data_IF_608675757216
#
_entry.id   IF_608675757216
#
_cell.length_a   1.000
_cell.length_b   1.000
_cell.length_c   1.000
_cell.angle_alpha   90.00
_cell.angle_beta   90.00
_cell.angle_gamma   90.00
#
_symmetry.space_group_name_H-M   'P 1'
#
loop_
_entity.id
_entity.type
_entity.pdbx_description
1 polymer ?
#
# COMPACT_ATOMS: atom_id res chain seq x y z
N UNK A 1 12.83 -1.64 -12.48
CA UNK A 1 11.44 -1.70 -12.70
C UNK A 1 10.90 -3.10 -11.68
N UNK A 2 11.72 -3.58 -11.34
CA UNK A 2 11.63 -4.78 -10.32
C UNK A 2 10.59 -4.66 -9.04
N UNK A 3 11.01 -3.32 -8.39
CA UNK A 3 10.53 -3.07 -7.00
C UNK A 3 8.51 -2.51 -6.62
N UNK A 4 8.83 -1.78 -7.72
CA UNK A 4 7.49 -1.69 -8.22
C UNK A 4 6.14 -2.83 -8.18
N UNK A 5 6.95 -3.93 -8.22
CA UNK A 5 5.96 -5.12 -8.52
C UNK A 5 5.61 -5.57 -7.02
N UNK A 6 6.80 -5.50 -6.65
CA UNK A 6 6.99 -6.23 -5.12
C UNK A 6 5.66 -5.47 -4.09
N UNK A 7 5.98 -3.80 -4.01
CA UNK A 7 5.30 -2.72 -3.54
C UNK A 7 3.38 -3.35 -3.83
N UNK A 8 3.35 -3.08 -4.93
CA UNK A 8 1.78 -3.67 -5.62
C UNK A 8 1.39 -5.04 -4.67
N UNK A 9 2.43 -5.50 -4.78
CA UNK A 9 2.17 -7.06 -4.08
C UNK A 9 1.75 -7.08 -2.90
N UNK A 10 2.17 -6.24 -2.14
CA UNK A 10 1.80 -6.31 -0.53
C UNK A 10 1.02 -5.23 -0.86
N UNK A 11 0.84 -4.48 -1.12
CA UNK A 11 -0.27 -3.55 -0.64
C UNK A 11 -2.25 -3.95 -1.52
N UNK A 12 -1.98 -5.26 -2.00
CA UNK A 12 -3.05 -5.97 -2.62
C UNK A 12 -2.95 -6.97 -1.14
N UNK A 13 -2.05 -7.53 -0.50
CA UNK A 13 -2.42 -8.27 0.48
C UNK A 13 -3.02 -7.68 1.66
N UNK A 14 -2.68 -6.46 1.51
CA UNK A 14 -3.57 -5.03 2.54
C UNK A 14 -5.08 -4.64 2.26
N UNK A 15 -5.20 -5.45 1.11
CA UNK A 15 -6.08 -4.31 0.55
C UNK A 15 -7.30 -5.10 0.65
N UNK A 16 -8.73 -4.49 1.65
CA UNK A 16 -9.85 -5.77 2.03
C UNK A 16 -10.61 -5.25 1.22
N UNK A 17 -11.14 -3.89 0.86
CA UNK A 17 -11.89 -3.09 0.13
C UNK A 17 -11.37 -2.23 -0.61
N UNK A 18 -11.71 -1.75 -2.31
CA UNK A 18 -11.17 -0.93 -2.83
C UNK A 18 -11.60 0.29 -3.11
N UNK A 19 -12.52 0.98 -1.99
CA UNK A 19 -12.95 2.18 -2.42
C UNK A 19 -12.15 2.84 -1.64
N UNK A 20 -12.49 4.28 -1.87
CA UNK A 20 -11.86 5.65 -1.86
C UNK A 20 -11.27 5.93 -0.17
N UNK A 21 -12.97 6.00 0.11
CA UNK A 21 -12.46 5.75 2.11
C UNK A 21 -11.54 4.64 2.46
N UNK A 22 -11.42 3.38 2.39
CA UNK A 22 -10.68 2.35 2.93
C UNK A 22 -8.88 2.82 2.34
N UNK A 23 -8.99 2.96 0.96
CA UNK A 23 -7.35 3.74 0.71
C UNK A 23 -6.87 4.63 1.44
N UNK A 24 -7.52 5.36 1.33
CA UNK A 24 -7.58 6.72 1.89
C UNK A 24 -6.97 6.06 3.63
N UNK A 25 -8.21 5.88 4.20
CA UNK A 25 -7.69 5.17 5.87
C UNK A 25 -6.58 4.06 6.39
N UNK A 26 -6.67 3.38 5.18
CA UNK A 26 -5.34 2.22 5.26
C UNK A 26 -3.91 2.59 4.74
N UNK A 27 -4.15 3.05 3.66
CA UNK A 27 -2.49 3.74 3.01
C UNK A 27 -2.07 5.17 3.26
N UNK A 28 -3.27 5.78 3.39
CA UNK A 28 -3.19 7.72 3.23
C UNK A 28 -3.03 7.85 1.57
N UNK A 29 -3.57 7.56 0.94
CA UNK A 29 -3.56 7.49 -1.02
C UNK A 29 -4.83 7.82 -1.40
N UNK A 30 -4.93 8.69 -2.49
CA UNK A 30 -6.18 8.41 -3.39
C UNK A 30 -6.53 7.39 -4.07
N UNK A 31 -7.72 7.38 -4.37
CA UNK A 31 -8.22 6.23 -5.68
C UNK A 31 -7.40 6.41 -6.92
N UNK A 32 -7.07 7.47 -7.20
CA UNK A 32 -6.53 7.95 -8.62
C UNK A 32 -4.93 7.36 -8.38
N UNK A 33 -3.83 7.36 -7.34
CA UNK A 33 -2.76 6.84 -6.74
C UNK A 33 -2.88 5.27 -6.71
N UNK A 34 -3.47 4.93 -6.12
CA UNK A 34 -3.66 3.50 -6.54
C UNK A 34 -4.15 2.96 -7.81
N UNK A 35 -4.56 3.50 -8.53
CA UNK A 35 -4.55 3.46 -10.04
C UNK A 35 -3.66 3.15 -10.64
N UNK A 36 -3.06 4.58 -10.51
CA UNK A 36 -1.81 5.15 -10.90
C UNK A 36 -0.46 3.91 -10.92
N UNK A 37 -0.09 3.32 -8.96
CA UNK A 37 0.56 1.95 -8.75
C UNK A 37 0.13 0.65 -9.62
N UNK A 38 -1.31 0.74 -9.85
CA UNK A 38 -1.81 -0.78 -9.99
C UNK A 38 -1.62 -0.81 -12.11
N UNK A 39 -1.68 0.49 -12.45
CA UNK A 39 -1.08 0.25 -13.83
C UNK A 39 0.76 0.82 -14.05
N UNK A 40 1.28 0.55 -12.95
CA UNK A 40 2.75 0.65 -13.36
C UNK A 40 2.91 2.09 -13.74
N UNK A 41 2.00 3.01 -13.66
CA UNK A 41 2.61 4.47 -13.99
C UNK A 41 3.62 5.26 -12.90
N UNK A 42 4.25 6.32 -13.34
CA UNK A 42 5.01 6.82 -12.38
C UNK A 42 4.22 7.84 -11.45
N UNK A 43 4.70 7.26 -9.95
CA UNK A 43 3.98 7.79 -8.74
C UNK A 43 5.46 8.71 -8.76
N UNK A 44 4.91 10.14 -7.94
CA UNK A 44 6.33 10.79 -7.11
C UNK A 44 7.15 9.98 -5.90
N UNK A 45 8.36 9.81 -5.96
CA UNK A 45 8.66 9.08 -5.11
C UNK A 45 8.29 9.39 -3.55
N UNK A 46 8.61 10.67 -2.97
CA UNK A 46 7.75 10.75 -1.89
C UNK A 46 6.65 10.17 -1.37
N UNK A 47 5.69 9.94 -2.22
CA UNK A 47 4.31 8.64 -1.84
C UNK A 47 4.94 7.11 -1.85
N UNK A 48 5.96 6.65 -2.90
CA UNK A 48 6.62 5.35 -2.75
C UNK A 48 6.72 5.24 -1.18
N UNK A 49 7.75 6.01 -0.86
CA UNK A 49 8.24 6.10 0.40
C UNK A 49 7.50 5.80 1.92
N UNK A 50 6.65 6.98 1.48
CA UNK A 50 5.58 6.96 2.45
C UNK A 50 4.51 5.51 2.56
N UNK A 51 4.32 5.03 1.29
CA UNK A 51 4.00 3.53 1.33
C UNK A 51 4.20 2.49 1.68
N UNK A 52 5.62 2.67 1.44
CA UNK A 52 6.67 1.28 1.60
C UNK A 52 6.43 1.69 3.74
N UNK A 53 7.07 3.20 4.06
CA UNK A 53 7.02 3.02 5.74
C UNK A 53 5.69 2.77 6.10
N UNK A 54 4.49 2.87 5.53
CA UNK A 54 3.04 2.60 6.14
C UNK A 54 2.95 1.04 5.72
N UNK A 55 3.24 0.52 4.65
CA UNK A 55 3.23 -1.16 4.89
C UNK A 55 3.79 -1.67 5.86
N UNK A 56 5.17 -1.26 6.38
CA UNK A 56 6.24 -1.88 7.30
C UNK A 56 5.17 -1.99 8.66
N UNK A 57 4.69 -0.91 8.57
CA UNK A 57 4.22 -0.70 10.10
C UNK A 57 2.60 -1.65 10.20
N UNK A 58 2.13 -1.73 8.87
CA UNK A 58 1.02 -3.35 8.50
C UNK A 58 1.60 -4.17 8.92
N UNK A 59 2.34 -4.40 8.27
CA UNK A 59 2.90 -6.05 8.25
C UNK A 59 3.84 -6.32 9.35
N UNK A 60 4.51 -4.99 10.60
CA UNK A 60 4.14 -5.58 12.09
C UNK A 60 3.24 -6.04 12.57
N UNK A 61 2.21 -5.03 12.49
CA UNK A 61 0.55 -5.47 13.29
C UNK A 61 -0.07 -6.60 12.81
N UNK A 62 0.20 -7.73 11.76
CA UNK A 62 -0.02 -8.40 11.13
C UNK A 62 0.95 -9.19 11.94
N UNK A 63 2.27 -9.32 12.04
CA UNK A 63 2.89 -10.32 13.06
C UNK A 63 2.48 -10.62 14.46
N UNK A 64 2.25 -9.23 15.10
CA UNK A 64 1.86 -9.18 16.52
C UNK A 64 0.23 -9.26 16.64
N UNK A 65 -0.22 -9.60 15.95
CA UNK A 65 -1.69 -10.24 15.88
C UNK A 65 -1.58 -11.87 16.37
N UNK A 66 -1.06 -12.41 15.97
CA UNK A 66 -0.87 -14.14 15.98
C UNK A 66 -0.08 -14.22 17.57
N UNK A 67 0.25 -13.54 18.56
CA UNK A 67 0.56 -14.03 19.56
C UNK A 67 -0.53 -14.02 20.11
N UNK A 68 -0.84 -14.72 21.19
CA UNK A 68 -1.76 -15.24 22.07
C UNK A 68 -2.31 -13.88 23.23
#
# INVERSE_FOLDING_TARGET
>A
MLEKRALVARLRQHVDKQTRESLNERFGISYNTWRRLMSGEPVRQSVILRLEKRLDLLDQQLHTSNDC
#
